data_IF_596568734775
#
_entry.id   IF_596568734775
#
_cell.length_a   1.000
_cell.length_b   1.000
_cell.length_c   1.000
_cell.angle_alpha   90.00
_cell.angle_beta   90.00
_cell.angle_gamma   90.00
#
_symmetry.space_group_name_H-M   'P 1'
#
loop_
_entity.id
_entity.type
_entity.pdbx_description
1 polymer ?
#
# COMPACT_ATOMS: atom_id res chain seq x y z
N UNK A 1 -32.79 22.42 -8.60
CA UNK A 1 -32.00 21.93 -7.23
C UNK A 1 -30.91 20.52 -7.60
N UNK A 2 -31.79 19.31 -7.86
CA UNK A 2 -31.29 18.33 -8.75
C UNK A 2 -29.37 18.32 -9.28
N UNK A 3 -29.67 18.71 -10.60
CA UNK A 3 -28.60 19.05 -11.45
C UNK A 3 -27.75 20.16 -10.84
N UNK A 4 -27.10 21.14 -10.24
CA UNK A 4 -26.21 21.59 -9.15
C UNK A 4 -25.81 20.90 -8.19
N UNK A 5 -26.62 19.77 -7.54
CA UNK A 5 -25.70 18.95 -6.71
C UNK A 5 -25.41 18.03 -7.71
N UNK A 6 -25.77 17.82 -8.60
CA UNK A 6 -25.26 16.55 -9.29
C UNK A 6 -23.82 16.93 -10.46
N UNK A 7 -23.73 18.54 -10.60
CA UNK A 7 -22.57 18.95 -10.87
C UNK A 7 -21.60 19.08 -9.51
N UNK A 8 -21.76 19.39 -8.45
CA UNK A 8 -21.17 19.32 -7.31
C UNK A 8 -20.80 17.82 -6.89
N UNK A 9 -21.52 16.73 -7.10
CA UNK A 9 -20.70 15.42 -6.57
C UNK A 9 -19.82 15.40 -7.77
N UNK A 10 -19.94 15.73 -8.92
CA UNK A 10 -19.17 15.32 -10.05
C UNK A 10 -17.63 16.08 -10.17
N UNK A 11 -17.54 17.29 -10.09
CA UNK A 11 -16.35 17.89 -9.15
C UNK A 11 -16.12 17.56 -8.57
N UNK A 12 -16.94 17.36 -6.76
CA UNK A 12 -15.72 16.20 -5.85
C UNK A 12 -15.42 15.06 -6.37
N UNK A 13 -16.28 14.20 -7.22
CA UNK A 13 -15.39 13.21 -7.35
C UNK A 13 -14.23 13.27 -8.34
N UNK A 14 -14.57 13.90 -9.47
CA UNK A 14 -13.28 14.39 -10.47
C UNK A 14 -11.88 14.61 -9.47
N UNK A 15 -11.83 15.41 -8.66
CA UNK A 15 -11.12 15.95 -7.89
C UNK A 15 -10.11 14.67 -6.59
N UNK A 16 -11.58 13.96 -6.37
CA UNK A 16 -11.21 12.71 -5.18
C UNK A 16 -10.49 11.80 -6.28
N UNK A 17 -10.75 11.98 -7.78
CA UNK A 17 -10.23 10.46 -8.55
C UNK A 17 -8.82 10.97 -9.57
N UNK A 18 -8.88 11.80 -9.57
CA UNK A 18 -7.71 12.42 -10.81
C UNK A 18 -6.83 13.20 -10.37
N UNK A 19 -6.80 13.79 -9.00
CA UNK A 19 -5.68 14.06 -8.59
C UNK A 19 -4.46 13.42 -7.74
N UNK A 20 -5.29 12.27 -7.15
CA UNK A 20 -4.29 11.40 -6.96
C UNK A 20 -3.38 10.83 -7.85
N UNK A 21 -4.53 10.71 -9.19
CA UNK A 21 -3.61 9.87 -10.39
C UNK A 21 -2.58 10.76 -11.29
N UNK A 22 -3.01 12.25 -10.97
CA UNK A 22 -2.01 12.83 -11.68
C UNK A 22 -0.72 13.78 -10.46
N UNK A 23 -0.75 13.67 -9.37
CA UNK A 23 0.61 13.50 -8.47
C UNK A 23 1.18 12.47 -8.14
N UNK A 24 0.78 11.40 -8.69
CA UNK A 24 1.59 10.15 -8.49
C UNK A 24 2.62 10.41 -9.92
N UNK A 25 2.21 10.47 -11.01
CA UNK A 25 2.49 10.74 -12.52
C UNK A 25 3.74 12.08 -11.83
N UNK A 26 3.58 13.44 -11.37
CA UNK A 26 4.22 14.05 -11.36
C UNK A 26 5.84 14.22 -10.57
N UNK A 27 5.02 13.31 -8.95
CA UNK A 27 6.16 13.49 -8.01
C UNK A 27 6.72 11.55 -7.68
N UNK A 28 6.35 10.69 -8.17
CA UNK A 28 6.80 9.73 -8.08
C UNK A 28 7.95 9.18 -9.18
N UNK A 29 8.86 8.37 -8.97
CA UNK A 29 10.03 8.16 -10.04
C UNK A 29 9.38 7.44 -10.83
N UNK A 30 9.78 7.02 -11.65
CA UNK A 30 9.37 5.65 -12.68
C UNK A 30 9.20 4.30 -12.38
N UNK A 31 10.28 4.05 -11.54
CA UNK A 31 10.89 2.82 -11.03
C UNK A 31 9.76 2.46 -9.51
N UNK A 32 8.98 3.24 -9.42
CA UNK A 32 7.68 2.81 -8.57
C UNK A 32 6.23 2.92 -8.83
N UNK A 33 6.44 3.54 -10.35
CA UNK A 33 5.18 4.10 -10.90
C UNK A 33 4.31 2.52 -11.79
N UNK A 34 5.44 1.45 -11.73
CA UNK A 34 5.01 0.31 -12.59
C UNK A 34 5.62 -1.23 -12.18
N UNK A 35 4.88 -2.11 -12.13
CA UNK A 35 5.65 -3.63 -11.79
C UNK A 35 6.73 -3.56 -12.25
N UNK A 36 7.56 -5.09 -11.52
CA UNK A 36 8.87 -4.97 -12.01
C UNK A 36 9.02 -5.94 -13.02
N UNK A 37 10.40 -6.00 -13.84
CA UNK A 37 10.11 -6.92 -14.74
C UNK A 37 9.76 -8.35 -14.79
N UNK A 38 9.81 -8.71 -13.91
CA UNK A 38 10.08 -10.20 -13.15
C UNK A 38 9.01 -10.41 -12.58
N UNK A 39 7.93 -8.96 -11.92
CA UNK A 39 6.81 -9.14 -11.40
C UNK A 39 5.82 -10.29 -11.95
N UNK A 40 5.47 -10.88 -11.52
CA UNK A 40 4.43 -11.91 -12.01
C UNK A 40 3.69 -11.73 -10.98
N UNK A 41 2.47 -10.97 -12.03
CA UNK A 41 1.21 -10.67 -11.58
C UNK A 41 0.32 -11.90 -11.07
N UNK A 42 0.79 -11.65 -9.56
CA UNK A 42 0.20 -13.17 -8.67
C UNK A 42 0.84 -14.12 -8.36
N UNK A 43 1.57 -14.10 -7.26
CA UNK A 43 1.77 -15.12 -6.18
C UNK A 43 3.31 -15.69 -6.72
N UNK A 44 4.14 -15.22 -7.05
CA UNK A 44 5.78 -16.07 -7.13
C UNK A 44 6.35 -14.78 -6.45
N UNK A 45 6.93 -14.61 -5.08
CA UNK A 45 7.50 -15.50 -4.40
C UNK A 45 7.40 -15.04 -2.64
N UNK A 46 5.78 -14.06 -2.31
CA UNK A 46 5.15 -14.14 -1.02
C UNK A 46 4.55 -15.53 -0.53
N UNK A 47 5.35 -16.24 0.34
CA UNK A 47 4.28 -17.06 0.74
C UNK A 47 4.12 -16.35 2.01
N UNK A 48 3.30 -15.68 2.21
CA UNK A 48 2.74 -15.55 3.60
C UNK A 48 1.73 -15.75 3.65
N UNK A 49 1.93 -16.71 5.45
CA UNK A 49 0.55 -16.97 6.09
C UNK A 49 0.27 -16.01 7.16
N UNK A 50 -0.36 -14.90 6.80
CA UNK A 50 -0.90 -14.21 7.47
C UNK A 50 -2.40 -14.86 8.61
N UNK A 51 -1.86 -14.44 9.92
CA UNK A 51 -2.90 -15.34 10.86
C UNK A 51 -3.68 -13.91 11.45
N UNK A 52 -5.12 -14.15 11.80
CA UNK A 52 -5.93 -13.25 12.00
C UNK A 52 -6.11 -13.41 13.70
N UNK A 53 -6.04 -12.09 14.60
CA UNK A 53 -6.14 -12.22 15.81
C UNK A 53 -7.57 -12.02 15.95
N UNK A 54 -8.30 -12.56 15.86
CA UNK A 54 -10.12 -12.41 15.59
C UNK A 54 -10.83 -11.96 16.72
N UNK A 55 -10.10 -11.90 17.82
CA UNK A 55 -10.60 -11.31 19.02
C UNK A 55 -9.29 -10.32 19.31
N UNK A 56 -8.79 -9.70 19.28
CA UNK A 56 -7.70 -8.41 19.03
C UNK A 56 -8.03 -7.25 17.93
N UNK A 57 -8.39 -5.97 18.89
CA UNK A 57 -8.73 -5.11 18.18
C UNK A 57 -7.85 -3.53 18.85
N UNK A 58 -7.36 -2.97 17.83
CA UNK A 58 -6.50 -1.62 18.30
C UNK A 58 -7.49 -0.38 17.36
N UNK A 59 -7.78 0.64 18.19
CA UNK A 59 -8.74 1.60 17.91
C UNK A 59 -10.07 0.93 16.92
N UNK A 60 -10.76 -0.32 16.98
CA UNK A 60 -11.84 -0.31 17.05
C UNK A 60 -11.35 -1.83 14.76
N UNK A 61 -10.10 -1.25 14.90
CA UNK A 61 -9.47 -2.19 13.65
C UNK A 61 -8.91 -3.53 13.80
N UNK A 62 -9.22 -4.56 13.08
CA UNK A 62 -9.23 -5.62 13.44
C UNK A 62 -7.45 -5.93 13.18
N UNK A 63 -6.48 -6.47 14.55
CA UNK A 63 -5.43 -6.68 13.89
C UNK A 63 -4.72 -8.00 13.40
N UNK A 64 -3.74 -8.13 12.45
CA UNK A 64 -3.16 -9.33 12.11
C UNK A 64 -1.69 -9.72 12.54
N UNK A 65 -1.56 -10.84 12.60
CA UNK A 65 -0.03 -11.17 12.83
C UNK A 65 0.59 -12.39 12.03
N UNK A 66 1.87 -11.35 11.48
CA UNK A 66 2.60 -12.45 10.76
C UNK A 66 3.42 -13.62 10.98
N UNK A 67 2.87 -14.80 10.70
CA UNK A 67 3.44 -15.88 11.21
C UNK A 67 4.33 -16.49 10.72
N UNK A 68 4.81 -15.92 9.59
CA UNK A 68 6.24 -16.75 9.24
C UNK A 68 6.53 -15.25 8.79
N UNK A 69 8.09 -15.06 8.54
CA UNK A 69 8.46 -13.99 8.07
C UNK A 69 8.21 -13.56 6.78
N UNK A 70 7.75 -12.28 6.28
CA UNK A 70 7.97 -11.93 4.61
C UNK A 70 8.83 -10.85 4.53
N UNK A 71 9.15 -11.68 3.13
CA UNK A 71 10.10 -10.82 2.63
C UNK A 71 10.06 -10.47 1.27
N UNK A 72 10.47 -8.97 1.66
CA UNK A 72 10.65 -8.28 0.16
C UNK A 72 11.80 -7.81 -0.34
N UNK A 73 12.02 -7.36 -1.90
CA UNK A 73 12.97 -7.30 -1.98
C UNK A 73 12.68 -6.27 -3.10
N UNK A 74 14.00 -5.46 -2.83
CA UNK A 74 13.82 -4.29 -3.60
C UNK A 74 14.75 -3.78 -4.48
N UNK A 75 14.88 -4.18 -5.78
CA UNK A 75 15.79 -4.21 -6.30
C UNK A 75 16.48 -3.20 -6.52
N UNK A 76 18.19 -3.84 -6.57
CA UNK A 76 19.11 -2.59 -7.33
C UNK A 76 19.12 -1.91 -8.33
N UNK A 77 19.68 -0.94 -8.69
CA UNK A 77 19.63 -0.36 -9.90
C UNK A 77 20.97 -0.65 -10.46
N UNK A 78 21.62 -0.97 -11.91
CA UNK A 78 22.97 -0.90 -12.52
C UNK A 78 24.18 -0.59 -11.41
N UNK A 79 24.70 -1.77 -10.60
CA UNK A 79 25.82 -0.74 -9.73
C UNK A 79 25.08 -1.03 -8.58
N UNK A 80 24.18 -1.16 -8.26
CA UNK A 80 23.78 -1.40 -6.76
C UNK A 80 23.19 -2.76 -6.32
N UNK A 81 23.35 -3.06 -4.78
CA UNK A 81 22.97 -4.31 -4.57
C UNK A 81 21.72 -4.19 -3.83
N UNK A 82 20.54 -5.51 -4.43
CA UNK A 82 19.04 -5.95 -3.78
C UNK A 82 19.56 -5.35 -2.04
N UNK A 83 18.17 -5.08 -1.98
CA UNK A 83 17.69 -4.14 -0.49
C UNK A 83 16.27 -5.27 -0.41
N UNK A 84 16.92 -5.91 0.79
CA UNK A 84 15.88 -7.06 1.84
C UNK A 84 15.68 -6.43 2.81
N UNK A 85 14.36 -6.47 2.91
CA UNK A 85 13.03 -6.18 3.70
C UNK A 85 12.65 -7.27 4.41
N UNK A 86 13.06 -7.48 5.26
CA UNK A 86 12.47 -8.83 6.44
C UNK A 86 11.35 -8.52 7.59
N UNK A 87 10.36 -8.40 7.28
CA UNK A 87 9.32 -8.16 8.24
C UNK A 87 9.14 -9.56 9.18
N UNK A 88 9.36 -9.47 10.55
CA UNK A 88 9.64 -10.74 11.35
C UNK A 88 8.43 -11.14 11.64
N UNK A 89 8.49 -12.76 12.39
CA UNK A 89 7.44 -13.12 12.58
C UNK A 89 6.98 -12.54 14.04
N UNK A 90 5.63 -12.40 14.82
CA UNK A 90 4.97 -11.96 15.51
C UNK A 90 4.67 -10.26 15.38
N UNK A 91 5.19 -10.10 14.24
CA UNK A 91 4.47 -8.33 14.00
C UNK A 91 3.27 -8.03 13.90
N UNK A 92 2.68 -6.97 14.65
CA UNK A 92 1.28 -7.07 14.70
C UNK A 92 1.02 -5.66 13.86
N UNK A 93 -0.08 -5.65 12.77
CA UNK A 93 -0.12 -4.57 12.01
C UNK A 93 -1.86 -4.37 12.44
N UNK A 94 -2.29 -3.26 12.08
CA UNK A 94 -3.56 -2.74 12.16
C UNK A 94 -4.08 -2.08 11.09
N UNK A 95 -3.36 -2.42 10.00
CA UNK A 95 -3.71 -1.71 8.88
C UNK A 95 -4.33 -0.56 8.69
N UNK A 96 -3.04 0.06 9.08
CA UNK A 96 -3.41 2.04 9.61
C UNK A 96 -3.15 2.27 8.17
N UNK A 97 -2.38 1.74 7.33
CA UNK A 97 -2.28 2.45 5.65
C UNK A 97 -3.63 2.39 4.58
N UNK A 98 -4.32 1.52 5.49
CA UNK A 98 -5.73 1.32 4.99
C UNK A 98 -7.03 2.93 5.00
N UNK A 99 -7.13 3.34 4.28
CA UNK A 99 -8.00 4.80 4.21
C UNK A 99 -9.30 4.52 4.36
N UNK A 100 -9.77 5.55 5.08
CA UNK A 100 -11.23 4.80 6.02
C UNK A 100 -12.26 4.55 5.14
N UNK A 101 -12.12 5.69 3.79
CA UNK A 101 -13.21 5.88 2.76
C UNK A 101 -12.93 4.15 1.89
N UNK A 102 -11.92 3.64 1.58
CA UNK A 102 -11.25 2.39 1.26
C UNK A 102 -11.53 1.22 2.01
N UNK A 103 -11.89 1.02 3.40
CA UNK A 103 -11.90 0.05 4.15
C UNK A 103 -13.75 -0.14 3.96
N UNK A 104 -14.77 0.62 3.53
CA UNK A 104 -16.05 0.49 2.80
C UNK A 104 -16.18 -0.37 1.85
N UNK A 105 -15.04 -0.10 0.90
CA UNK A 105 -15.50 -0.95 -0.34
C UNK A 105 -14.90 -1.88 -0.41
N UNK A 106 -13.57 -2.10 0.00
CA UNK A 106 -12.12 -2.95 -0.12
C UNK A 106 -12.23 -3.81 1.20
N UNK A 107 -12.10 -5.05 1.34
CA UNK A 107 -11.98 -6.60 1.96
C UNK A 107 -9.93 -6.20 3.05
N UNK A 108 -9.84 -6.08 3.83
CA UNK A 108 -8.46 -5.83 4.47
C UNK A 108 -7.74 -6.57 4.40
N UNK A 109 -7.71 -7.92 3.72
CA UNK A 109 -7.49 -8.93 3.28
C UNK A 109 -7.19 -9.12 1.67
N UNK A 110 -7.49 -8.31 1.23
CA UNK A 110 -7.11 -8.90 -0.47
C UNK A 110 -6.08 -8.60 -0.67
N UNK A 111 -5.58 -8.68 -2.04
CA UNK A 111 -4.43 -8.26 -2.85
C UNK A 111 -3.23 -7.06 -1.69
N UNK A 112 -3.75 -6.12 -1.62
CA UNK A 112 -2.78 -5.03 -1.15
C UNK A 112 -2.95 -5.59 0.56
N UNK A 113 -3.20 -6.38 0.88
CA UNK A 113 -2.83 -6.34 2.58
C UNK A 113 -1.39 -6.78 3.03
N UNK A 114 -0.68 -7.66 1.80
CA UNK A 114 0.82 -7.45 2.29
C UNK A 114 1.33 -6.44 2.09
N UNK A 115 1.44 -5.59 1.39
CA UNK A 115 2.01 -4.17 1.01
C UNK A 115 1.57 -3.50 2.40
N UNK A 116 0.22 -3.31 2.77
CA UNK A 116 0.14 -2.98 3.81
C UNK A 116 0.65 -3.03 5.21
N UNK A 117 1.11 -4.47 4.90
CA UNK A 117 1.95 -4.72 6.48
C UNK A 117 3.36 -4.03 6.34
N UNK A 118 3.53 -3.90 5.24
CA UNK A 118 5.41 -3.65 4.39
C UNK A 118 5.55 -2.35 5.26
N UNK A 119 4.14 -1.96 4.76
CA UNK A 119 4.24 -0.08 4.70
C UNK A 119 4.16 0.34 6.33
N UNK A 120 3.45 -0.34 7.05
CA UNK A 120 3.05 -0.54 8.89
C UNK A 120 4.34 -0.90 9.21
N UNK A 121 5.12 -1.58 8.47
CA UNK A 121 6.41 -2.19 9.07
C UNK A 121 7.68 -0.97 8.93
N UNK A 122 8.03 -0.74 7.85
CA UNK A 122 8.67 0.36 7.07
C UNK A 122 8.45 2.16 8.38
N UNK A 123 7.37 2.01 8.51
CA UNK A 123 7.14 3.09 9.12
C UNK A 123 7.05 2.59 10.86
N UNK A 124 6.76 1.41 11.24
CA UNK A 124 7.16 1.20 12.96
C UNK A 124 9.03 1.23 13.19
N UNK A 125 9.73 0.75 12.04
CA UNK A 125 11.26 0.93 11.86
C UNK A 125 11.37 2.62 12.18
N UNK A 126 10.70 3.53 11.16
CA UNK A 126 10.88 4.65 11.72
C UNK A 126 11.95 5.99 11.10
N UNK A 127 12.64 4.82 10.38
CA UNK A 127 14.35 5.57 9.48
C UNK A 127 14.28 7.36 9.31
N UNK A 128 14.84 8.23 10.04
CA UNK A 128 14.59 9.57 9.36
C UNK A 128 14.96 9.59 8.45
N UNK A 129 13.48 10.37 7.29
CA UNK A 129 13.88 10.78 6.07
C UNK A 129 13.22 9.57 4.69
N UNK A 130 13.41 8.39 5.61
CA UNK A 130 12.45 7.49 4.58
C UNK A 130 10.73 7.14 4.48
N UNK A 131 10.62 8.13 4.84
CA UNK A 131 8.91 7.91 5.36
C UNK A 131 8.09 8.27 3.68
N UNK A 132 8.53 9.09 2.56
CA UNK A 132 8.15 8.93 1.56
C UNK A 132 8.51 8.09 0.66
N UNK A 133 9.62 7.34 1.02
CA UNK A 133 10.45 6.03 0.24
C UNK A 133 9.62 5.23 0.95
N UNK A 134 9.30 4.45 2.00
CA UNK A 134 8.26 4.00 2.82
C UNK A 134 6.74 3.54 1.59
N UNK A 135 6.43 5.14 1.45
CA UNK A 135 5.01 5.24 0.78
C UNK A 135 5.20 5.03 -0.72
N UNK A 136 6.27 4.87 -1.14
CA UNK A 136 6.99 4.85 -2.57
C UNK A 136 6.73 3.61 -2.56
N UNK A 137 7.46 2.64 -1.81
CA UNK A 137 7.68 1.16 -1.80
C UNK A 137 6.19 0.24 -1.53
N UNK A 138 5.48 1.17 -0.75
CA UNK A 138 3.70 0.45 -0.65
C UNK A 138 2.94 0.93 -2.18
N UNK A 139 3.29 1.74 -2.66
CA UNK A 139 2.78 1.92 -4.01
C UNK A 139 3.30 0.62 -4.80
N UNK A 140 4.58 0.61 -5.06
CA UNK A 140 5.22 -0.24 -5.52
C UNK A 140 4.89 -1.60 -5.59
N UNK A 141 4.79 -1.99 -4.17
CA UNK A 141 4.44 -3.44 -3.88
C UNK A 141 2.61 -3.42 -4.32
N UNK A 142 1.87 -2.98 -3.70
CA UNK A 142 0.70 -2.85 -4.60
C UNK A 142 0.62 -3.41 -6.04
N UNK A 143 1.02 -2.56 -6.55
CA UNK A 143 1.12 -2.69 -8.51
C UNK A 143 2.14 -4.09 -8.54
N UNK A 144 3.18 -4.83 -7.70
CA UNK A 144 3.46 -5.98 -7.89
C UNK A 144 2.48 -7.17 -7.47
N UNK A 145 1.68 -6.67 -6.46
CA UNK A 145 1.00 -7.90 -6.27
C UNK A 145 -0.68 -7.78 -6.91
N UNK A 146 -0.63 -7.04 -8.49
CA UNK A 146 -1.50 -7.17 -9.39
C UNK A 146 -2.89 -6.06 -8.78
N UNK A 147 -2.25 -4.98 -7.70
CA UNK A 147 -3.58 -4.51 -7.53
C UNK A 147 -3.15 -3.08 -8.53
N UNK A 148 -5.00 -3.05 -8.70
CA UNK A 148 -5.30 -1.91 -9.97
C UNK A 148 -4.91 -0.78 -9.69
N UNK A 149 -3.75 -0.09 -10.83
CA UNK A 149 -3.17 1.11 -10.58
C UNK A 149 -4.00 2.65 -10.25
N UNK A 150 -4.87 2.55 -10.55
CA UNK A 150 -5.96 3.49 -9.97
C UNK A 150 -5.79 3.04 -8.76
N UNK A 151 -6.51 2.00 -7.72
CA UNK A 151 -6.22 1.68 -6.52
C UNK A 151 -5.01 2.15 -5.53
N UNK A 152 -4.13 1.29 -6.06
CA UNK A 152 -2.79 1.28 -5.39
C UNK A 152 -2.34 3.27 -5.71
N UNK A 153 -2.57 3.65 -6.45
CA UNK A 153 -2.50 5.04 -6.81
C UNK A 153 -3.24 6.14 -5.53
N UNK A 154 -4.22 5.96 -5.51
CA UNK A 154 -5.11 6.48 -4.43
C UNK A 154 -4.95 6.20 -2.84
N UNK A 155 -4.17 4.66 -2.89
CA UNK A 155 -4.09 4.18 -1.73
C UNK A 155 -2.90 4.89 -1.37
N UNK A 156 -1.61 5.05 -2.28
CA UNK A 156 -0.52 5.55 -1.71
C UNK A 156 -0.50 7.31 -1.88
N UNK A 157 -1.69 8.22 -1.99
CA UNK A 157 -1.76 9.67 -1.79
C UNK A 157 -2.40 9.63 -0.79
N UNK A 158 -3.06 8.62 -0.18
CA UNK A 158 -4.18 9.03 0.78
C UNK A 158 -3.35 8.52 2.04
N UNK A 159 -2.43 7.96 1.73
CA UNK A 159 -1.17 7.72 3.25
C UNK A 159 0.33 8.96 2.69
N UNK A 160 0.37 9.60 1.74
CA UNK A 160 1.17 10.64 1.77
C UNK A 160 0.89 12.07 2.32
N UNK A 161 -0.93 12.24 2.47
CA UNK A 161 -1.24 13.33 2.98
C UNK A 161 -1.95 12.68 4.26
N UNK A 162 -2.04 11.94 4.85
CA UNK A 162 -2.89 11.42 5.99
C UNK A 162 -1.75 11.12 7.56
#
# INVERSE_FOLDING_TARGET
MLRRFLIGVAIVSGILFVIPLIYVQLTVPEVYRKPADNSVQGRTHRVSELAIIHNYRKEGRRVAVVQRPIIFIKEGTEGEPDEFTVISRGYKTDFASLPALARLFFNPFDSYAEAAVLHDWLYAIGEPGKKREADMIFLRAMLDDGVSPIVARYFYTAVRFG
#
